data_IF_922400364287
#
_entry.id   IF_922400364287
#
_cell.length_a   1.000
_cell.length_b   1.000
_cell.length_c   1.000
_cell.angle_alpha   90.00
_cell.angle_beta   90.00
_cell.angle_gamma   90.00
#
_symmetry.space_group_name_H-M   'P 1'
#
loop_
_entity.id
_entity.type
_entity.pdbx_description
1 polymer ?
#
# COMPACT_ATOMS: atom_id res chain seq x y z
N UNK A 1 -2.75 18.09 7.39
CA UNK A 1 -3.60 16.72 6.74
C UNK A 1 -3.48 15.86 7.62
N UNK A 2 -4.21 14.66 8.01
CA UNK A 2 -4.57 13.65 8.81
C UNK A 2 -4.92 12.49 8.35
N UNK A 3 -4.32 11.25 8.77
CA UNK A 3 -4.92 9.86 8.79
C UNK A 3 -6.02 9.36 9.66
N UNK A 4 -7.01 8.75 9.76
CA UNK A 4 -7.95 8.01 10.16
C UNK A 4 -8.69 7.18 9.68
N UNK A 5 -9.17 6.20 10.29
CA UNK A 5 -10.07 4.86 9.64
C UNK A 5 -11.30 5.44 8.87
N UNK A 6 -11.21 4.77 7.65
CA UNK A 6 -11.86 4.91 6.36
C UNK A 6 -13.71 4.59 7.29
N UNK A 7 -14.84 4.71 6.66
CA UNK A 7 -16.13 4.64 6.84
C UNK A 7 -17.00 3.87 5.84
N UNK A 8 -18.08 3.47 6.22
CA UNK A 8 -18.65 2.42 5.17
C UNK A 8 -19.70 3.70 4.52
N UNK A 9 -20.06 4.58 4.79
CA UNK A 9 -20.46 6.04 3.88
C UNK A 9 -19.49 6.57 2.98
N UNK A 10 -18.18 6.18 3.23
CA UNK A 10 -16.97 6.85 2.42
C UNK A 10 -16.66 5.41 1.17
N UNK A 11 -17.04 4.61 0.92
CA UNK A 11 -17.22 3.45 0.19
C UNK A 11 -16.92 4.11 -1.32
N UNK A 12 -18.04 4.42 -1.91
CA UNK A 12 -18.62 4.88 -3.13
C UNK A 12 -16.74 6.31 -3.48
N UNK A 13 -16.35 6.90 -2.80
CA UNK A 13 -15.10 7.69 -3.09
C UNK A 13 -14.23 7.33 -2.82
N UNK A 14 -14.14 6.26 -2.24
CA UNK A 14 -12.60 5.44 -2.20
C UNK A 14 -12.78 4.78 -2.73
N UNK A 15 -13.76 3.91 -3.90
CA UNK A 15 -13.94 3.48 -4.99
C UNK A 15 -13.18 4.43 -6.53
N UNK A 16 -13.55 5.51 -6.25
CA UNK A 16 -13.66 6.39 -7.27
C UNK A 16 -11.93 6.47 -7.18
N UNK A 17 -10.94 6.68 -6.01
CA UNK A 17 -9.75 7.01 -5.76
C UNK A 17 -8.66 5.80 -6.21
N UNK A 18 -9.56 4.49 -6.16
CA UNK A 18 -8.98 3.29 -6.51
C UNK A 18 -9.02 3.16 -8.33
N UNK A 19 -9.84 3.49 -8.62
CA UNK A 19 -10.13 3.77 -10.15
C UNK A 19 -9.41 4.42 -10.77
N UNK A 20 -8.76 6.04 -10.20
CA UNK A 20 -7.87 6.91 -10.58
C UNK A 20 -6.41 6.31 -10.40
N UNK A 21 -6.27 5.64 -9.32
CA UNK A 21 -5.00 4.64 -9.17
C UNK A 21 -4.31 3.83 -10.23
N UNK A 22 -5.54 2.78 -10.69
CA UNK A 22 -6.07 2.09 -11.93
C UNK A 22 -5.42 3.24 -13.21
N UNK A 23 -6.21 4.15 -13.24
CA UNK A 23 -5.55 4.69 -14.38
C UNK A 23 -4.22 5.19 -14.70
N UNK A 24 -3.78 5.99 -13.47
CA UNK A 24 -2.26 6.27 -13.60
C UNK A 24 -1.32 5.18 -13.55
N UNK A 25 -1.68 3.92 -13.10
CA UNK A 25 -0.71 3.13 -12.98
C UNK A 25 -0.70 2.59 -14.58
N UNK A 26 -2.25 2.58 -15.47
CA UNK A 26 -1.84 2.48 -16.94
C UNK A 26 -0.89 3.09 -17.66
N UNK A 27 -1.37 4.64 -17.38
CA UNK A 27 -0.84 5.89 -17.83
C UNK A 27 1.25 5.94 -17.61
N UNK A 28 1.15 5.25 -16.52
CA UNK A 28 2.67 5.39 -15.83
C UNK A 28 3.49 4.06 -16.82
N UNK A 29 3.18 3.13 -17.32
CA UNK A 29 3.46 1.98 -17.67
C UNK A 29 3.54 0.76 -16.80
N UNK A 30 2.66 0.63 -15.52
CA UNK A 30 1.93 0.09 -14.95
C UNK A 30 1.08 -0.73 -14.87
N UNK A 31 0.73 -1.50 -16.22
CA UNK A 31 -0.61 -2.10 -16.75
C UNK A 31 -1.20 -3.44 -15.97
N UNK A 32 -0.43 -4.00 -15.11
CA UNK A 32 -0.15 -5.67 -14.61
C UNK A 32 -0.02 -5.68 -13.26
N UNK A 33 0.01 -4.39 -12.60
CA UNK A 33 -0.29 -4.51 -10.88
C UNK A 33 -1.32 -4.68 -10.53
N UNK A 34 -2.51 -3.69 -11.02
CA UNK A 34 -3.68 -3.78 -10.32
C UNK A 34 -4.82 -4.39 -11.45
N UNK A 35 -5.07 -5.44 -11.58
CA UNK A 35 -5.77 -5.85 -13.02
C UNK A 35 -7.40 -6.80 -12.11
N UNK A 36 -8.24 -7.00 -13.55
CA UNK A 36 -9.34 -7.91 -12.68
C UNK A 36 -10.32 -7.06 -12.34
N UNK A 37 -10.15 -5.84 -12.04
CA UNK A 37 -10.65 -4.68 -11.30
C UNK A 37 -9.92 -4.85 -9.95
N UNK A 38 -9.00 -4.95 -9.29
CA UNK A 38 -7.86 -5.20 -8.25
C UNK A 38 -8.15 -3.74 -8.01
N UNK A 39 -8.29 -3.00 -6.65
CA UNK A 39 -9.06 -3.97 -5.90
C UNK A 39 -10.48 -3.91 -5.52
N UNK A 40 -11.22 -5.14 -5.68
CA UNK A 40 -12.45 -5.02 -5.24
C UNK A 40 -13.18 -4.13 -4.46
N UNK A 41 -14.49 -3.82 -4.92
CA UNK A 41 -14.98 -3.30 -3.76
C UNK A 41 -15.56 -4.18 -2.42
N UNK A 42 -15.63 -5.56 -2.97
CA UNK A 42 -16.27 -6.20 -1.76
C UNK A 42 -14.97 -6.26 -0.71
N UNK A 43 -13.54 -6.52 -1.10
CA UNK A 43 -12.59 -6.83 -0.38
C UNK A 43 -12.14 -4.83 -0.22
N UNK A 44 -12.72 -3.95 -0.16
CA UNK A 44 -12.34 -2.88 0.07
C UNK A 44 -13.36 -2.37 1.75
N UNK A 45 -14.91 -2.69 1.16
CA UNK A 45 -15.88 -2.84 2.18
C UNK A 45 -15.17 -3.65 3.31
N UNK A 46 -14.44 -5.02 3.39
CA UNK A 46 -14.14 -5.86 4.46
C UNK A 46 -12.91 -4.80 4.78
N UNK A 47 -12.18 -4.73 4.12
CA UNK A 47 -11.40 -3.95 5.20
C UNK A 47 -11.65 -2.68 5.93
N UNK A 48 -12.75 -1.74 5.61
CA UNK A 48 -13.12 -1.16 6.04
C UNK A 48 -13.92 -1.78 7.39
N UNK A 49 -14.39 -2.34 7.43
CA UNK A 49 -15.77 -3.04 8.38
C UNK A 49 -14.16 -3.18 9.50
N UNK A 50 -13.17 -4.28 8.93
CA UNK A 50 -12.20 -4.94 9.89
C UNK A 50 -11.62 -3.55 10.60
N UNK A 51 -11.68 -2.20 10.16
CA UNK A 51 -11.09 -1.09 10.78
C UNK A 51 -9.27 -1.57 9.97
N UNK A 52 -9.22 -1.90 8.95
CA UNK A 52 -7.95 -1.73 8.20
C UNK A 52 -7.78 -0.71 7.14
N UNK A 53 -8.29 -0.51 6.43
CA UNK A 53 -8.77 0.98 5.59
C UNK A 53 -8.80 1.98 6.42
N UNK A 54 -7.63 3.00 5.66
CA UNK A 54 -7.06 4.74 6.00
C UNK A 54 -7.67 5.51 4.68
N UNK A 55 -7.80 6.88 5.53
CA UNK A 55 -8.09 7.91 4.50
C UNK A 55 -6.82 8.76 5.14
N UNK A 56 -5.92 9.54 4.22
CA UNK A 56 -5.14 10.70 4.38
C UNK A 56 -6.51 11.69 3.80
N UNK A 57 -6.43 12.64 4.84
CA UNK A 57 -6.81 13.76 4.42
C UNK A 57 -6.85 15.29 4.34
N UNK A 58 -6.70 16.25 3.70
CA UNK A 58 -6.21 17.47 4.14
C UNK A 58 -7.93 18.61 4.10
N UNK A 59 -8.01 18.58 4.82
CA UNK A 59 -9.61 19.38 5.71
C UNK A 59 -10.09 17.95 5.74
N UNK A 60 -11.55 18.21 4.29
CA UNK A 60 -12.83 17.05 4.07
C UNK A 60 -12.22 16.49 2.82
N UNK A 61 -11.25 17.10 2.11
CA UNK A 61 -10.59 16.35 0.63
C UNK A 61 -9.74 15.07 0.96
N UNK A 62 -9.98 13.78 0.42
CA UNK A 62 -9.39 12.14 -0.22
C UNK A 62 -8.39 12.94 -0.14
N UNK A 63 -6.72 12.86 0.59
CA UNK A 63 -5.77 12.88 -0.33
C UNK A 63 -5.63 11.62 -0.75
N UNK A 64 -5.58 10.12 -0.49
CA UNK A 64 -5.13 9.27 -0.37
C UNK A 64 -5.46 8.32 0.24
N UNK A 65 -5.92 7.06 0.08
CA UNK A 65 -6.34 5.40 0.86
C UNK A 65 -5.51 4.70 0.54
N UNK A 66 -5.48 3.75 1.65
CA UNK A 66 -4.25 2.60 1.63
C UNK A 66 -5.01 1.87 2.94
N UNK A 67 -4.47 0.38 3.06
CA UNK A 67 -5.18 -0.52 3.67
C UNK A 67 -3.69 -1.01 4.54
N UNK A 68 -3.54 -0.96 6.25
CA UNK A 68 -2.28 -1.07 6.90
C UNK A 68 -2.89 -2.28 7.79
N UNK A 69 -2.15 -3.43 7.87
CA UNK A 69 -2.23 -4.19 8.89
C UNK A 69 -0.77 -4.49 9.68
N UNK A 70 -0.99 -4.90 10.88
CA UNK A 70 0.13 -5.47 11.81
C UNK A 70 0.27 -6.29 12.33
N UNK A 71 1.17 -7.41 12.73
CA UNK A 71 1.24 -8.41 13.85
C UNK A 71 2.16 -9.40 13.54
N UNK A 72 1.93 -10.95 13.80
CA UNK A 72 3.16 -11.88 13.36
C UNK A 72 2.33 -12.27 12.03
N UNK A 73 3.12 -12.41 11.02
CA UNK A 73 3.32 -13.69 10.03
C UNK A 73 1.18 -13.12 9.15
N UNK A 74 1.63 -11.45 8.97
CA UNK A 74 0.54 -11.07 8.67
C UNK A 74 -0.23 -10.95 7.35
N UNK A 75 0.90 -11.42 6.52
CA UNK A 75 1.26 -11.57 5.02
C UNK A 75 2.10 -12.80 4.85
N UNK A 76 0.76 -13.68 4.18
CA UNK A 76 1.39 -15.43 3.69
C UNK A 76 1.99 -15.16 2.95
N UNK A 77 2.18 -14.25 1.84
CA UNK A 77 3.32 -14.33 0.45
C UNK A 77 4.48 -13.76 0.90
N UNK A 78 4.78 -12.91 1.85
CA UNK A 78 6.18 -12.57 2.41
C UNK A 78 6.86 -13.90 3.36
N UNK A 79 6.39 -15.38 3.40
CA UNK A 79 6.55 -16.02 4.16
C UNK A 79 8.19 -16.72 3.46
N UNK A 80 8.14 -16.23 1.78
CA UNK A 80 9.60 -16.98 1.13
C UNK A 80 9.51 -15.70 0.05
N UNK A 81 10.77 -15.06 0.21
CA UNK A 81 11.32 -14.40 -0.58
C UNK A 81 12.44 -14.93 -0.88
N UNK A 82 12.77 -14.72 -2.63
CA UNK A 82 14.32 -14.91 -3.12
C UNK A 82 14.65 -13.40 -2.88
N UNK A 83 15.85 -14.20 -1.70
CA UNK A 83 17.04 -12.62 -0.80
C UNK A 83 16.57 -12.38 0.04
N UNK A 84 16.24 -11.51 1.33
CA UNK A 84 16.34 -11.65 2.52
C UNK A 84 15.75 -10.10 2.99
N UNK A 85 14.42 -10.59 3.89
CA UNK A 85 14.00 -9.49 5.25
C UNK A 85 15.20 -8.66 5.63
N UNK A 86 15.21 -8.06 6.00
CA UNK A 86 16.46 -6.88 7.25
C UNK A 86 16.35 -7.92 8.44
N UNK A 87 15.15 -8.38 9.39
CA UNK A 87 14.96 -8.86 10.27
C UNK A 87 13.53 -9.63 10.24
N UNK A 88 13.63 -10.93 11.37
CA UNK A 88 12.97 -11.54 11.77
C UNK A 88 11.84 -10.66 12.69
N UNK A 89 10.65 -11.44 12.84
CA UNK A 89 9.44 -10.94 13.98
C UNK A 89 8.18 -10.07 13.26
N UNK A 90 7.60 -9.30 14.55
CA UNK A 90 6.68 -8.80 14.10
C UNK A 90 6.87 -7.93 12.97
N UNK A 91 5.29 -7.10 12.11
CA UNK A 91 5.78 -6.30 10.66
C UNK A 91 4.59 -5.36 10.83
N UNK A 92 4.28 -4.70 10.14
CA UNK A 92 3.31 -3.78 9.49
C UNK A 92 3.34 -3.91 8.06
N UNK A 93 2.43 -3.90 7.42
CA UNK A 93 2.42 -4.00 6.00
C UNK A 93 0.99 -2.78 5.37
N UNK A 94 1.67 -2.16 4.50
CA UNK A 94 1.08 -1.16 3.45
C UNK A 94 0.75 -1.91 2.26
N UNK A 95 -0.65 -2.07 2.30
CA UNK A 95 -0.96 -2.63 0.92
C UNK A 95 -2.30 -1.57 0.45
N UNK A 96 -2.63 -1.48 -0.91
CA UNK A 96 -3.32 -0.48 -1.88
C UNK A 96 -3.51 0.48 -1.43
N UNK A 97 -2.19 0.61 -1.25
CA UNK A 97 -2.25 2.81 -1.41
C UNK A 97 -2.43 3.02 -3.04
N UNK A 98 -3.44 4.20 -2.74
CA UNK A 98 -3.95 5.18 -4.29
C UNK A 98 -4.01 6.56 -3.83
N UNK A 99 -3.63 7.56 -4.28
CA UNK A 99 -3.67 8.89 -4.03
C UNK A 99 -4.53 9.84 -5.27
N UNK A 100 -4.97 10.76 -4.65
CA UNK A 100 -5.55 11.85 -5.86
C UNK A 100 -4.76 12.45 -7.04
N UNK A 101 -3.58 12.73 -6.50
CA UNK A 101 -2.72 13.29 -7.86
C UNK A 101 -2.79 14.50 -7.25
N UNK A 102 -3.40 14.94 -6.31
CA UNK A 102 -3.64 16.71 -5.81
C UNK A 102 -2.58 17.30 -5.06
N UNK A 103 -2.07 16.02 -3.85
CA UNK A 103 -0.99 16.49 -3.08
C UNK A 103 0.59 15.74 -3.17
N UNK A 104 1.22 16.03 -2.88
CA UNK A 104 2.21 15.33 -3.27
C UNK A 104 2.94 14.24 -2.16
N UNK A 105 3.57 13.90 -2.22
CA UNK A 105 4.35 13.53 -0.98
C UNK A 105 3.47 12.21 -0.15
N UNK A 106 2.24 11.55 -0.48
CA UNK A 106 1.38 11.08 -0.29
C UNK A 106 2.23 9.33 0.17
N UNK A 107 3.05 8.92 -0.29
CA UNK A 107 3.53 7.83 -0.14
C UNK A 107 4.43 7.89 1.62
N UNK A 108 5.25 8.79 1.20
CA UNK A 108 5.57 9.05 2.23
C UNK A 108 5.11 9.49 3.82
N UNK A 109 3.83 10.44 3.54
CA UNK A 109 3.18 10.54 4.36
C UNK A 109 2.52 9.91 5.35
N UNK A 110 1.79 8.68 4.25
CA UNK A 110 0.76 7.31 4.72
C UNK A 110 2.05 6.62 5.46
N UNK A 111 3.26 6.13 4.85
CA UNK A 111 4.65 5.35 5.58
C UNK A 111 4.76 5.91 6.75
N UNK A 112 5.08 7.00 6.66
CA UNK A 112 5.85 7.43 8.11
C UNK A 112 4.96 7.23 9.17
N UNK A 113 2.90 7.69 8.72
CA UNK A 113 2.05 7.47 10.02
C UNK A 113 2.14 5.93 10.28
N UNK A 114 2.24 5.42 8.96
CA UNK A 114 2.18 3.54 9.60
C UNK A 114 3.44 3.20 10.42
N UNK A 115 4.69 3.89 10.14
CA UNK A 115 5.78 3.64 11.04
C UNK A 115 5.63 4.18 12.44
N UNK A 116 5.10 5.08 12.53
CA UNK A 116 4.81 5.81 14.22
C UNK A 116 3.92 4.78 14.87
N UNK A 117 3.10 3.61 13.91
CA UNK A 117 2.37 3.12 14.36
C UNK A 117 2.71 1.51 14.87
N UNK A 118 3.60 1.04 13.75
CA UNK A 118 4.79 -0.12 14.08
C UNK A 118 5.77 0.29 13.39
N UNK A 119 7.03 -0.16 13.87
CA UNK A 119 8.91 0.56 13.85
C UNK A 119 8.91 -0.25 12.78
N UNK A 120 8.36 -1.35 12.16
CA UNK A 120 8.82 -2.31 11.16
C UNK A 120 7.70 -1.96 9.98
N UNK A 121 8.27 -1.76 9.09
CA UNK A 121 6.85 -1.93 7.96
C UNK A 121 7.61 -2.57 6.34
N UNK A 122 6.48 -3.50 5.93
CA UNK A 122 7.01 -4.33 4.68
C UNK A 122 6.09 -3.62 3.67
N UNK A 123 6.01 -3.61 2.74
CA UNK A 123 5.77 -3.28 1.21
C UNK A 123 6.22 -3.75 0.41
N UNK A 124 5.70 -4.68 -0.60
CA UNK A 124 5.41 -5.29 -2.22
C UNK A 124 5.24 -4.27 -3.31
N UNK A 125 5.62 -3.79 -4.15
CA UNK A 125 5.20 -3.21 -5.51
C UNK A 125 5.72 -4.34 -6.82
N UNK A 126 4.75 -4.10 -8.24
CA UNK A 126 5.26 -4.58 -9.27
C UNK A 126 6.22 -3.70 -9.69
N UNK A 127 7.11 -4.49 -10.49
CA UNK A 127 8.29 -3.92 -11.33
C UNK A 127 8.41 -3.60 -11.86
N UNK A 128 7.33 -2.86 -13.01
CA UNK A 128 6.79 -1.91 -13.72
C UNK A 128 5.89 -0.40 -13.20
N UNK A 129 5.72 -0.61 -11.67
CA UNK A 129 5.60 0.48 -11.42
C UNK A 129 7.01 1.27 -10.37
N UNK A 130 7.29 2.15 -11.54
CA UNK A 130 8.42 2.73 -11.33
C UNK A 130 8.29 4.23 -10.16
N UNK A 131 7.31 4.99 -10.29
CA UNK A 131 7.09 5.99 -9.41
C UNK A 131 7.08 5.68 -8.11
N UNK A 132 6.13 4.19 -7.95
CA UNK A 132 6.52 2.96 -6.41
C UNK A 132 7.87 3.17 -5.94
N UNK A 133 8.16 2.59 -6.96
CA UNK A 133 9.90 2.28 -6.50
C UNK A 133 10.88 3.40 -5.94
N UNK A 134 10.60 4.62 -7.01
CA UNK A 134 11.30 5.75 -6.57
C UNK A 134 11.03 6.45 -5.17
N UNK A 135 9.51 6.54 -5.06
CA UNK A 135 9.21 6.92 -4.03
C UNK A 135 9.36 6.02 -2.55
N UNK A 136 9.72 4.73 -2.58
CA UNK A 136 9.96 4.10 -1.78
C UNK A 136 11.76 3.94 -1.62
N UNK A 137 12.67 4.61 -2.48
CA UNK A 137 14.25 4.65 -2.12
C UNK A 137 13.62 5.53 -1.80
N UNK A 138 13.33 6.93 -2.08
CA UNK A 138 13.56 8.48 -1.20
C UNK A 138 13.18 8.37 0.06
N UNK A 139 11.99 7.27 0.70
CA UNK A 139 11.11 7.55 2.05
C UNK A 139 12.64 6.93 2.93
N UNK A 140 13.31 6.05 2.38
CA UNK A 140 14.66 5.23 3.15
C UNK A 140 14.04 3.97 3.41
N UNK A 141 13.35 3.55 2.46
CA UNK A 141 13.10 1.75 2.51
C UNK A 141 14.26 0.95 1.66
N UNK A 142 14.62 -0.25 2.21
CA UNK A 142 16.09 -1.21 1.37
C UNK A 142 14.80 -2.16 0.95
N UNK A 143 15.43 -2.18 -0.74
CA UNK A 143 15.26 -3.43 -1.55
C UNK A 143 15.49 -4.74 -0.83
N UNK A 144 14.96 -5.71 -0.45
CA UNK A 144 14.92 -7.15 -0.03
C UNK A 144 15.31 -8.09 -0.87
N UNK A 145 14.22 -8.14 -1.88
CA UNK A 145 14.59 -9.15 -3.11
C UNK A 145 13.18 -9.47 -3.73
N UNK A 146 12.75 -10.84 -4.10
CA UNK A 146 11.46 -10.93 -5.02
C UNK A 146 10.40 -11.81 -4.16
N UNK A 147 9.37 -11.58 -3.75
CA UNK A 147 7.96 -12.06 -3.69
C UNK A 147 6.96 -12.67 -4.69
N UNK A 148 6.24 -13.45 -4.46
CA UNK A 148 5.27 -14.67 -4.94
C UNK A 148 4.33 -14.11 -4.68
N UNK A 149 3.30 -13.68 -5.43
CA UNK A 149 1.83 -13.05 -4.85
C UNK A 149 1.03 -14.46 -5.17
N UNK A 150 -0.64 -14.78 -4.96
CA UNK A 150 -1.33 -15.82 -4.89
C UNK A 150 -1.58 -16.29 -6.70
N UNK A 151 -1.71 -14.79 -7.64
CA UNK A 151 -1.49 -15.58 -8.98
C UNK A 151 -0.44 -15.80 -9.64
N UNK A 152 0.46 -16.23 -8.96
CA UNK A 152 1.68 -16.63 -9.33
C UNK A 152 2.93 -15.79 -10.01
N UNK A 153 2.39 -14.22 -10.19
CA UNK A 153 3.14 -12.94 -10.00
C UNK A 153 4.26 -12.82 -9.55
N UNK A 154 5.25 -11.82 -9.73
CA UNK A 154 6.09 -11.20 -8.96
C UNK A 154 6.28 -9.99 -8.45
N UNK A 155 6.42 -9.81 -7.28
CA UNK A 155 6.68 -8.42 -6.51
C UNK A 155 8.29 -8.59 -6.09
N UNK A 156 8.37 -6.99 -6.15
CA UNK A 156 9.48 -6.64 -5.35
C UNK A 156 9.71 -5.86 -3.99
N UNK A 157 10.19 -6.45 -3.08
CA UNK A 157 9.71 -6.31 -1.49
C UNK A 157 10.65 -5.38 -1.28
N UNK A 158 10.19 -4.84 -0.30
CA UNK A 158 10.60 -3.45 0.49
C UNK A 158 10.48 -3.82 2.11
N UNK A 159 11.54 -3.03 2.49
CA UNK A 159 11.20 -2.65 4.87
C UNK A 159 11.89 -1.43 4.59
N UNK A 160 11.56 -0.84 5.94
CA UNK A 160 12.64 0.15 6.41
C UNK A 160 11.73 -0.55 7.90
N UNK A 161 12.73 0.17 8.85
CA UNK A 161 12.71 -0.13 10.61
C UNK A 161 12.92 1.40 10.99
N UNK A 162 12.49 1.39 12.09
CA UNK A 162 12.56 3.07 12.85
C UNK A 162 13.27 2.43 14.26
#
# INVERSE_FOLDING_TARGET
MNIRPARMEELDDIMALYDQGRRFMRQSGNANQWINGYPSREMIREDICLGHCYLALEGEESAAVFCFFHGEDVEPTYREIDGAWLCEGPYGVLHRIASSGKFPGMVQFCTDWCLEQYSNLKIDTHRDNRPMQDALMRCGFRYCGVIVIEDGSERLAYQKLI
#
